data_IF_804281784740
#
_entry.id   IF_804281784740
#
_cell.length_a   1.000
_cell.length_b   1.000
_cell.length_c   1.000
_cell.angle_alpha   90.00
_cell.angle_beta   90.00
_cell.angle_gamma   90.00
#
_symmetry.space_group_name_H-M   'P 1'
#
loop_
_entity.id
_entity.type
_entity.pdbx_description
1 polymer ?
#
# COMPACT_ATOMS: atom_id res chain seq x y z
N UNK A 1 -7.60 -2.67 -11.27
CA UNK A 1 -7.51 -1.42 -10.41
C UNK A 1 -6.21 -0.93 -10.03
N UNK A 2 -5.50 0.15 -9.50
CA UNK A 2 -4.46 0.79 -9.38
C UNK A 2 -4.46 0.99 -8.22
N UNK A 3 -3.67 0.77 -7.02
CA UNK A 3 -3.48 0.72 -5.79
C UNK A 3 -2.25 1.98 -5.28
N UNK A 4 -1.73 2.53 -4.70
CA UNK A 4 -0.90 3.21 -4.39
C UNK A 4 -0.16 3.24 -2.87
N UNK A 5 0.82 2.79 -2.87
CA UNK A 5 1.49 2.42 -1.19
C UNK A 5 2.75 4.13 -1.22
N UNK A 6 2.19 5.32 -0.49
CA UNK A 6 3.22 6.51 -0.59
C UNK A 6 2.92 6.97 0.78
N UNK A 7 3.95 8.25 0.86
CA UNK A 7 3.69 8.62 2.38
C UNK A 7 4.97 9.63 2.05
N UNK A 8 4.99 10.78 2.35
CA UNK A 8 6.29 11.76 1.91
C UNK A 8 7.41 10.85 2.97
N UNK A 9 7.11 10.61 4.55
CA UNK A 9 8.05 10.06 5.26
C UNK A 9 8.57 8.95 5.11
N UNK A 10 9.98 8.57 4.37
CA UNK A 10 10.95 7.75 3.94
C UNK A 10 10.65 6.58 5.78
N UNK A 11 10.65 5.09 5.50
CA UNK A 11 10.95 4.13 6.23
C UNK A 11 9.85 3.74 7.32
N UNK A 12 8.65 4.00 7.05
CA UNK A 12 7.05 3.97 7.60
C UNK A 12 6.41 2.56 7.31
N UNK A 13 7.33 2.18 6.53
CA UNK A 13 6.79 0.80 5.81
C UNK A 13 5.88 0.46 4.46
N UNK A 14 5.96 1.45 3.77
CA UNK A 14 5.34 1.47 2.44
C UNK A 14 5.56 0.13 1.51
N UNK A 15 6.78 -0.28 0.99
CA UNK A 15 7.08 -1.48 0.71
C UNK A 15 7.13 -2.80 0.93
N UNK A 16 7.13 -2.37 2.50
CA UNK A 16 6.98 -3.83 3.37
C UNK A 16 5.41 -4.13 3.11
N UNK A 17 4.57 -3.25 3.44
CA UNK A 17 3.06 -3.52 3.11
C UNK A 17 2.72 -3.51 2.17
N UNK A 18 3.24 -2.93 0.69
CA UNK A 18 2.80 -3.58 -0.58
C UNK A 18 3.01 -4.63 -1.05
N UNK A 19 4.03 -5.32 -0.50
CA UNK A 19 4.40 -7.11 -0.71
C UNK A 19 3.55 -7.87 0.19
N UNK A 20 3.33 -7.37 1.70
CA UNK A 20 2.23 -8.28 2.39
C UNK A 20 0.92 -7.71 1.97
N UNK A 21 0.87 -6.65 1.72
CA UNK A 21 -0.93 -6.59 0.59
C UNK A 21 -0.81 -7.29 -0.71
N UNK A 22 -0.50 -7.92 -1.02
CA UNK A 22 0.20 -8.16 -2.48
C UNK A 22 -0.17 -9.94 -2.36
N UNK A 23 1.02 -10.22 -1.04
CA UNK A 23 0.63 -11.94 -0.63
C UNK A 23 -0.98 -12.04 -0.74
N UNK A 24 -1.36 -10.93 0.32
CA UNK A 24 -2.37 -11.68 0.99
C UNK A 24 -3.46 -11.46 -0.11
N UNK A 25 -3.67 -10.27 -1.23
CA UNK A 25 -4.59 -10.41 -2.35
C UNK A 25 -4.41 -11.92 -3.42
N UNK A 26 -3.06 -11.87 -3.52
CA UNK A 26 -2.95 -13.34 -4.20
C UNK A 26 -3.67 -14.71 -3.51
N UNK A 27 -2.73 -14.86 -2.32
CA UNK A 27 -3.13 -15.92 -1.29
C UNK A 27 -4.60 -16.28 -1.26
N UNK A 28 -4.72 -14.89 -0.56
CA UNK A 28 -6.17 -15.35 0.63
C UNK A 28 -7.63 -15.09 -0.42
N UNK A 29 -7.07 -14.27 -1.38
CA UNK A 29 -8.56 -13.16 -2.15
C UNK A 29 -8.57 -14.02 -3.84
N UNK A 30 -7.90 -14.84 -4.29
CA UNK A 30 -7.53 -14.97 -5.25
C UNK A 30 -7.56 -14.43 -6.11
N UNK A 31 -7.14 -12.98 -6.25
CA UNK A 31 -6.83 -11.79 -6.78
C UNK A 31 -5.45 -11.89 -7.49
N UNK A 32 -5.32 -11.59 -9.05
CA UNK A 32 -4.42 -11.23 -9.93
C UNK A 32 -3.59 -9.83 -9.87
N UNK A 33 -2.28 -10.24 -9.36
CA UNK A 33 -1.71 -8.44 -9.06
C UNK A 33 -0.69 -8.72 -9.52
N UNK A 34 0.61 -7.67 -9.80
CA UNK A 34 1.59 -7.07 -10.14
C UNK A 34 2.19 -5.73 -9.34
N UNK A 35 3.46 -5.95 -8.92
CA UNK A 35 3.69 -5.04 -8.30
C UNK A 35 4.60 -4.11 -9.29
N UNK A 36 4.69 -2.65 -9.34
CA UNK A 36 5.73 -2.10 -9.60
C UNK A 36 6.42 -0.89 -8.95
N UNK A 37 7.42 -1.58 -8.80
CA UNK A 37 8.69 -0.81 -7.90
C UNK A 37 9.32 -0.01 -8.55
N UNK A 38 8.80 1.34 -8.33
CA UNK A 38 9.02 2.99 -8.87
C UNK A 38 9.90 3.62 -7.40
N UNK A 39 10.41 2.54 -6.83
CA UNK A 39 11.33 3.72 -5.36
C UNK A 39 12.98 3.25 -6.57
N UNK A 40 13.80 4.46 -6.66
CA UNK A 40 15.20 4.16 -6.86
C UNK A 40 16.11 2.88 -6.30
N UNK A 41 15.43 2.52 -5.17
CA UNK A 41 16.25 1.29 -4.23
C UNK A 41 15.65 -0.08 -4.68
N UNK A 42 14.67 0.11 -5.95
CA UNK A 42 13.76 -0.98 -5.66
C UNK A 42 13.86 -2.33 -5.04
N UNK A 43 13.57 -2.03 -3.81
CA UNK A 43 13.72 -2.98 -3.05
C UNK A 43 13.13 -4.03 -2.67
N UNK A 44 11.88 -3.76 -3.33
CA UNK A 44 10.78 -5.07 -3.77
C UNK A 44 11.30 -5.97 -5.36
N UNK A 45 12.05 -5.71 -6.13
CA UNK A 45 12.23 -5.95 -7.47
C UNK A 45 13.36 -6.96 -6.95
N UNK A 46 14.29 -6.16 -6.48
CA UNK A 46 15.51 -7.05 -5.76
C UNK A 46 15.62 -8.51 -5.36
N UNK A 47 14.56 -8.18 -4.08
CA UNK A 47 13.97 -9.38 -3.31
C UNK A 47 13.46 -10.03 -3.61
N UNK A 48 12.49 -9.77 -5.28
CA UNK A 48 11.42 -10.58 -5.90
C UNK A 48 12.38 -11.80 -7.00
N UNK A 49 13.57 -10.76 -7.90
CA UNK A 49 14.71 -11.48 -8.18
C UNK A 49 15.65 -12.82 -7.47
N UNK A 50 15.98 -12.42 -6.56
CA UNK A 50 17.09 -13.18 -5.55
C UNK A 50 16.03 -14.55 -5.26
N UNK A 51 14.73 -14.22 -5.28
CA UNK A 51 13.96 -15.14 -4.77
C UNK A 51 13.34 -16.43 -5.89
N UNK A 52 13.23 -16.04 -7.10
CA UNK A 52 13.05 -16.72 -8.18
C UNK A 52 14.31 -17.34 -8.42
N UNK A 53 15.04 -17.66 -7.56
CA UNK A 53 16.34 -18.70 -7.98
C UNK A 53 15.17 -20.14 -6.96
N UNK A 54 14.22 -19.89 -6.41
CA UNK A 54 13.24 -20.71 -5.73
C UNK A 54 12.87 -21.84 -6.86
N UNK A 55 12.15 -23.07 -6.76
CA UNK A 55 11.95 -23.86 -7.55
C UNK A 55 10.40 -23.80 -7.82
N UNK A 56 9.24 -23.07 -7.04
CA UNK A 56 8.01 -22.61 -6.78
C UNK A 56 8.01 -21.53 -8.05
N UNK A 57 6.74 -21.40 -8.84
CA UNK A 57 6.23 -20.51 -9.17
C UNK A 57 5.87 -19.06 -8.38
N UNK A 58 6.24 -17.95 -9.04
CA UNK A 58 5.67 -16.56 -7.67
C UNK A 58 4.54 -16.72 -7.63
N UNK A 59 3.86 -16.09 -6.95
CA UNK A 59 2.45 -15.62 -6.43
C UNK A 59 1.77 -14.32 -7.77
N UNK A 60 3.02 -13.40 -8.07
CA UNK A 60 2.58 -12.01 -8.61
C UNK A 60 3.77 -11.56 -9.31
N UNK A 61 3.94 -11.18 -10.71
CA UNK A 61 5.08 -10.52 -11.00
C UNK A 61 5.20 -9.19 -10.60
N UNK A 62 6.59 -8.75 -10.36
CA UNK A 62 7.12 -7.31 -10.11
C UNK A 62 7.96 -6.99 -11.13
N UNK A 63 8.14 -5.73 -11.39
CA UNK A 63 8.34 -5.31 -12.32
C UNK A 63 8.90 -3.94 -12.01
N UNK A 64 10.17 -3.32 -12.34
CA UNK A 64 10.39 -2.00 -12.30
C UNK A 64 9.79 -0.51 -13.08
N UNK A 65 9.05 0.17 -12.47
CA UNK A 65 8.88 1.30 -13.71
C UNK A 65 9.38 2.79 -13.45
N UNK A 66 9.72 3.44 -14.31
CA UNK A 66 9.85 4.77 -13.79
C UNK A 66 9.02 5.84 -13.89
N UNK A 67 8.88 6.81 -12.94
CA UNK A 67 7.57 7.97 -13.01
C UNK A 67 6.84 8.03 -14.16
N UNK A 68 7.77 8.81 -15.21
CA UNK A 68 7.17 8.76 -16.69
C UNK A 68 6.47 7.69 -17.49
N UNK A 69 6.52 6.77 -16.88
CA UNK A 69 5.96 5.61 -17.59
C UNK A 69 4.25 5.11 -16.96
N UNK A 70 4.32 6.07 -16.08
CA UNK A 70 2.86 5.53 -15.29
C UNK A 70 1.58 5.36 -16.38
N UNK A 71 1.74 6.63 -17.30
CA UNK A 71 0.35 7.00 -18.21
C UNK A 71 0.46 5.59 -19.19
N UNK A 72 1.57 4.62 -19.56
CA UNK A 72 1.43 3.35 -20.07
C UNK A 72 0.67 2.28 -19.31
N UNK A 73 1.14 2.05 -18.09
CA UNK A 73 0.52 1.17 -16.82
C UNK A 73 -0.92 1.36 -16.90
N UNK A 74 -1.11 2.78 -16.61
CA UNK A 74 -2.40 3.37 -16.75
C UNK A 74 -3.54 3.00 -17.64
N UNK A 75 -2.71 2.93 -18.70
CA UNK A 75 -3.99 2.20 -20.16
C UNK A 75 -4.46 0.58 -20.00
N UNK A 76 -3.23 0.20 -19.39
CA UNK A 76 -3.47 -1.12 -19.76
C UNK A 76 -4.37 -2.04 -18.64
N UNK A 77 -4.12 -1.03 -17.48
CA UNK A 77 -5.14 -1.65 -16.24
C UNK A 77 -6.49 -0.71 -16.11
N UNK A 78 -6.91 0.10 -17.29
CA UNK A 78 -8.08 0.94 -17.45
C UNK A 78 -9.26 -0.36 -18.40
N UNK A 79 -8.04 -1.20 -19.33
CA UNK A 79 -8.85 -2.28 -20.65
C UNK A 79 -9.11 -3.34 -19.41
N UNK A 80 -8.77 -3.72 -18.72
CA UNK A 80 -8.33 -4.64 -17.65
C UNK A 80 -8.69 -4.53 -16.07
N UNK A 81 -10.03 -5.04 -15.88
CA UNK A 81 -10.50 -4.70 -14.82
C UNK A 81 -10.59 -5.67 -13.47
N UNK A 82 -9.83 -6.70 -14.12
CA UNK A 82 -10.13 -7.79 -12.95
C UNK A 82 -8.55 -8.18 -12.06
N UNK A 83 -7.77 -7.29 -13.11
CA UNK A 83 -5.99 -7.45 -12.66
C UNK A 83 -6.13 -5.79 -11.80
N UNK A 84 -4.88 -5.91 -10.16
CA UNK A 84 -4.43 -5.22 -9.51
C UNK A 84 -3.30 -4.83 -9.95
N UNK A 85 -2.73 -3.94 -9.85
CA UNK A 85 -2.08 -3.29 -9.89
C UNK A 85 -1.17 -2.64 -8.64
N UNK A 86 0.11 -2.71 -7.62
CA UNK A 86 0.42 -2.30 -6.65
C UNK A 86 1.63 -1.27 -7.48
N UNK A 87 1.18 -0.30 -6.87
CA UNK A 87 2.39 1.12 -7.18
C UNK A 87 3.72 1.05 -5.75
N UNK A 88 4.90 0.62 -5.80
CA UNK A 88 5.63 1.19 -4.73
C UNK A 88 6.36 2.29 -4.82
N UNK A 89 6.14 3.63 -4.80
CA UNK A 89 7.07 4.87 -4.38
C UNK A 89 7.66 5.70 -3.69
N UNK A 90 8.46 6.00 -3.89
CA UNK A 90 9.29 6.95 -3.26
C UNK A 90 8.52 8.63 -3.16
N UNK A 91 7.81 8.38 -1.99
CA UNK A 91 7.15 9.50 -1.72
C UNK A 91 7.85 10.16 -1.48
N UNK A 92 8.00 12.11 -2.56
CA UNK A 92 8.84 12.77 -2.22
C UNK A 92 7.65 13.81 -3.00
N UNK A 93 6.86 14.39 -2.47
CA UNK A 93 5.85 15.54 -2.50
C UNK A 93 6.10 16.54 -3.67
N UNK A 94 7.81 16.55 -3.57
CA UNK A 94 8.19 17.90 -4.11
C UNK A 94 8.65 17.51 -5.76
N UNK A 95 8.30 16.11 -6.04
CA UNK A 95 8.54 15.46 -7.76
C UNK A 95 7.24 15.77 -8.34
N UNK A 96 7.26 16.16 -9.12
CA UNK A 96 6.41 16.84 -9.78
C UNK A 96 5.81 15.95 -11.19
N UNK A 97 6.99 14.74 -11.11
CA UNK A 97 6.12 13.61 -11.69
C UNK A 97 5.52 12.37 -11.12
N UNK A 98 5.33 12.86 -9.85
CA UNK A 98 4.38 12.07 -8.94
C UNK A 98 2.32 12.63 -9.34
N UNK A 99 2.70 13.48 -9.98
CA UNK A 99 1.35 14.34 -10.55
C UNK A 99 0.41 13.59 -10.86
N UNK A 100 0.99 12.83 -12.00
CA UNK A 100 0.12 11.91 -13.24
C UNK A 100 -0.21 10.71 -12.12
N UNK A 101 0.67 10.05 -11.32
CA UNK A 101 0.50 9.00 -10.74
C UNK A 101 -0.93 9.59 -9.36
N UNK A 102 -0.80 10.80 -8.57
CA UNK A 102 -1.84 10.74 -7.68
C UNK A 102 -2.96 10.94 -8.41
N UNK A 103 -2.92 11.62 -9.94
CA UNK A 103 -4.32 11.89 -10.37
C UNK A 103 -4.64 10.42 -11.06
N UNK A 104 -4.13 9.77 -11.08
CA UNK A 104 -4.45 7.89 -12.25
C UNK A 104 -4.56 7.03 -10.79
N UNK A 105 -4.54 7.18 -9.77
CA UNK A 105 -4.45 6.17 -8.89
C UNK A 105 -5.92 5.87 -8.33
N UNK A 106 -6.91 4.71 -8.24
CA UNK A 106 -7.83 4.35 -7.69
C UNK A 106 -8.01 4.36 -5.83
N UNK A 107 -6.70 3.98 -5.69
CA UNK A 107 -6.59 3.78 -3.81
C UNK A 107 -4.94 4.45 -3.20
N UNK A 108 -5.43 4.86 -2.09
CA UNK A 108 -3.89 5.31 -2.09
C UNK A 108 -3.75 4.31 -0.89
N UNK A 109 -2.72 3.78 -0.15
CA UNK A 109 -2.89 3.52 1.08
C UNK A 109 -1.33 4.38 1.74
N UNK A 110 -1.89 4.71 2.44
CA UNK A 110 -0.56 5.78 3.38
C UNK A 110 -0.53 5.25 4.46
N UNK A 111 1.17 4.41 5.26
CA UNK A 111 1.61 3.88 6.53
C UNK A 111 2.39 4.88 6.94
N UNK A 112 2.17 5.47 8.29
CA UNK A 112 2.72 6.70 9.14
C UNK A 112 3.02 5.62 10.54
N UNK A 113 3.61 6.32 11.10
CA UNK A 113 3.88 6.03 12.47
C UNK A 113 3.11 7.62 13.31
N UNK A 114 2.57 7.27 14.91
CA UNK A 114 2.54 8.63 15.61
C UNK A 114 3.93 9.47 16.10
N UNK A 115 4.81 9.60 15.66
CA UNK A 115 5.93 10.44 15.99
C UNK A 115 5.99 11.88 15.29
N UNK A 116 6.04 13.14 15.20
CA UNK A 116 5.87 14.37 14.93
C UNK A 116 6.11 14.46 13.49
N UNK A 117 7.32 14.25 13.18
CA UNK A 117 8.24 14.13 11.92
C UNK A 117 6.90 13.12 11.23
N UNK A 118 6.13 12.15 10.96
CA UNK A 118 5.66 11.55 10.26
C UNK A 118 4.62 11.95 10.49
N UNK A 119 3.90 12.03 11.30
CA UNK A 119 2.31 12.64 11.41
C UNK A 119 2.51 14.38 10.34
N UNK A 120 3.18 15.00 10.74
CA UNK A 120 3.23 16.56 9.53
C UNK A 120 3.71 15.98 8.09
N UNK A 121 4.20 15.48 7.92
CA UNK A 121 4.66 14.47 6.92
C UNK A 121 3.58 14.01 6.01
N UNK A 122 2.61 13.21 7.08
CA UNK A 122 1.32 12.24 6.41
C UNK A 122 0.01 13.66 6.31
N UNK A 123 0.38 14.41 7.02
CA UNK A 123 -0.47 15.89 6.85
C UNK A 123 -0.28 16.43 5.67
N UNK A 124 1.04 16.75 5.00
CA UNK A 124 1.38 17.74 3.97
C UNK A 124 1.29 16.02 2.90
N UNK A 125 1.70 15.67 2.63
CA UNK A 125 1.09 14.73 1.75
C UNK A 125 -0.19 14.65 1.15
N UNK A 126 -1.02 14.35 2.40
CA UNK A 126 -2.45 14.16 1.82
C UNK A 126 -2.89 15.61 1.42
N UNK A 127 -2.50 16.99 1.89
CA UNK A 127 -3.35 18.11 1.41
C UNK A 127 -2.29 18.09 -0.39
N UNK A 128 -1.09 17.94 -0.45
CA UNK A 128 -0.96 17.81 -1.77
C UNK A 128 -1.98 16.86 -2.68
N UNK A 129 -1.75 15.47 -2.10
CA UNK A 129 -2.95 14.64 -2.83
C UNK A 129 -4.26 15.08 -2.85
N UNK A 130 -4.81 15.61 -2.07
CA UNK A 130 -6.49 16.11 -2.25
C UNK A 130 -6.80 17.05 -3.07
N UNK A 131 -5.70 18.31 -3.06
CA UNK A 131 -5.23 19.31 -4.16
C UNK A 131 -5.41 18.57 -5.35
N UNK A 132 -4.82 17.57 -6.12
CA UNK A 132 -4.43 17.11 -7.12
C UNK A 132 -5.64 16.12 -8.18
N UNK A 133 -6.23 15.56 -6.60
CA UNK A 133 -7.35 14.52 -6.99
C UNK A 133 -8.53 14.39 -5.12
N UNK A 134 -9.39 14.95 -5.65
CA UNK A 134 -10.07 15.24 -4.38
C UNK A 134 -10.91 14.19 -3.87
N UNK A 135 -11.01 13.25 -5.04
CA UNK A 135 -12.13 11.66 -5.09
C UNK A 135 -11.14 10.75 -4.16
N UNK A 136 -9.89 10.77 -5.04
CA UNK A 136 -9.25 9.45 -4.35
C UNK A 136 -9.45 8.96 -2.91
N UNK A 137 -9.44 7.87 -2.72
CA UNK A 137 -9.64 7.40 -0.79
C UNK A 137 -8.43 7.10 -0.89
N UNK A 138 -8.23 7.88 0.06
CA UNK A 138 -7.19 7.46 0.94
C UNK A 138 -6.95 6.44 2.28
N UNK A 139 -6.63 5.50 2.61
CA UNK A 139 -6.06 4.65 3.51
C UNK A 139 -4.84 5.22 4.80
N UNK A 140 -5.22 5.57 5.72
CA UNK A 140 -4.28 5.32 6.64
C UNK A 140 -4.17 4.51 7.71
N UNK A 141 -2.60 3.44 7.44
CA UNK A 141 -2.76 2.20 8.44
C UNK A 141 -1.51 3.15 9.20
N UNK A 142 -2.17 3.12 10.81
CA UNK A 142 -0.82 3.43 11.76
C UNK A 142 -0.08 2.50 11.50
N UNK A 143 1.20 2.12 11.74
CA UNK A 143 1.99 1.49 11.19
C UNK A 143 3.76 1.47 12.30
N UNK A 144 3.87 0.37 12.53
CA UNK A 144 5.08 0.62 13.71
C UNK A 144 5.08 0.92 15.01
N UNK A 145 3.88 0.41 15.66
CA UNK A 145 3.15 0.66 16.43
C UNK A 145 4.09 0.10 17.74
N UNK A 146 4.84 0.54 18.73
CA UNK A 146 5.00 -0.10 19.88
C UNK A 146 4.10 -0.38 20.99
N UNK A 147 3.65 -1.41 21.40
CA UNK A 147 2.78 -1.69 22.03
C UNK A 147 2.91 -1.06 23.77
N UNK A 148 4.40 -0.76 24.14
CA UNK A 148 4.69 -0.30 25.63
C UNK A 148 4.74 0.90 25.37
N UNK A 149 4.34 1.83 24.27
CA UNK A 149 4.12 3.49 24.42
C UNK A 149 3.24 3.53 24.23
N UNK A 150 3.01 4.68 25.13
CA UNK A 150 1.55 5.51 25.13
C UNK A 150 1.42 6.56 24.49
N UNK A 151 0.65 6.81 23.23
CA UNK A 151 0.78 7.62 22.26
C UNK A 151 -0.37 8.99 22.46
N UNK A 152 0.07 10.04 23.43
CA UNK A 152 -0.59 10.91 23.83
C UNK A 152 -1.97 11.70 22.59
N UNK A 153 -1.76 11.74 21.66
CA UNK A 153 -1.79 12.35 20.64
C UNK A 153 -2.85 12.04 19.54
N UNK A 154 -2.87 10.43 20.02
CA UNK A 154 -3.57 9.58 18.91
C UNK A 154 -4.81 9.98 18.43
N UNK A 155 -5.59 10.24 19.79
CA UNK A 155 -6.94 10.84 19.11
C UNK A 155 -6.92 12.13 18.26
N UNK A 156 -6.07 13.03 18.27
CA UNK A 156 -5.91 14.25 17.72
C UNK A 156 -5.29 13.96 16.29
N UNK A 157 -4.58 13.14 15.87
CA UNK A 157 -3.57 13.32 14.93
C UNK A 157 -4.58 11.79 14.59
N UNK A 158 -5.62 10.84 14.59
CA UNK A 158 -6.43 10.37 14.19
C UNK A 158 -7.55 11.51 13.49
N UNK A 159 -8.37 12.04 14.35
CA UNK A 159 -9.42 13.25 13.56
C UNK A 159 -8.73 13.77 12.58
N UNK A 160 -7.62 14.40 13.14
CA UNK A 160 -6.97 15.38 12.02
C UNK A 160 -6.92 14.54 10.35
N UNK A 161 -6.20 12.70 10.44
CA UNK A 161 -6.25 12.44 9.30
C UNK A 161 -7.69 11.79 8.72
N UNK A 162 -8.81 11.79 9.71
CA UNK A 162 -9.85 11.16 9.03
C UNK A 162 -10.56 12.31 8.35
N UNK A 163 -10.17 13.79 8.12
CA UNK A 163 -10.48 14.71 7.27
C UNK A 163 -9.96 14.15 5.81
N UNK A 164 -9.13 13.37 5.51
CA UNK A 164 -8.48 13.21 3.89
C UNK A 164 -9.34 12.46 3.77
N UNK A 165 -8.92 11.30 4.48
CA UNK A 165 -9.31 9.84 4.61
C UNK A 165 -9.57 8.69 5.87
N UNK A 166 -9.68 7.18 5.44
CA UNK A 166 -10.13 6.38 7.06
C UNK A 166 -8.74 6.16 7.28
N UNK A 167 -9.06 5.72 8.56
CA UNK A 167 -7.45 5.26 9.76
C UNK A 167 -8.10 4.33 10.00
N UNK A 168 -7.29 2.89 9.34
CA UNK A 168 -7.28 1.85 10.06
C UNK A 168 -7.16 1.24 11.53
N UNK A 169 -6.96 0.15 12.25
CA UNK A 169 -6.81 0.32 13.42
C UNK A 169 -4.82 -0.05 13.49
N UNK A 170 -4.13 -0.18 14.36
CA UNK A 170 -2.48 0.24 14.06
C UNK A 170 -1.61 -1.25 13.99
N UNK A 171 -1.10 -1.40 12.79
CA UNK A 171 0.00 -2.55 13.07
C UNK A 171 1.22 -2.33 14.24
N UNK A 172 1.03 -3.28 14.64
CA UNK A 172 2.48 -3.30 15.75
C UNK A 172 3.86 -3.54 15.01
N UNK A 173 4.49 -2.77 15.79
CA UNK A 173 6.40 -2.74 15.02
C UNK A 173 6.75 -4.79 15.10
N UNK A 174 7.26 -5.10 14.34
CA UNK A 174 7.43 -6.49 14.60
C UNK A 174 8.99 -6.73 13.38
N UNK A 175 10.13 -7.54 14.04
CA UNK A 175 11.09 -7.89 13.97
C UNK A 175 10.88 -8.98 12.61
N UNK A 176 9.82 -9.89 12.60
CA UNK A 176 9.75 -10.92 11.83
C UNK A 176 8.67 -10.32 10.38
N UNK A 177 8.57 -8.70 10.35
CA UNK A 177 8.12 -8.31 9.09
C UNK A 177 9.98 -7.90 8.30
N UNK A 178 10.70 -8.35 8.66
CA UNK A 178 11.96 -8.22 8.21
C UNK A 178 12.21 -9.45 7.42
N UNK A 179 11.37 -10.38 7.57
CA UNK A 179 11.87 -11.75 7.06
C UNK A 179 11.02 -12.35 5.37
N UNK A 180 9.73 -11.40 5.42
CA UNK A 180 8.86 -11.52 4.76
C UNK A 180 9.04 -11.77 2.93
N UNK A 181 9.08 -12.38 2.29
CA UNK A 181 8.95 -12.89 0.90
C UNK A 181 7.86 -12.17 -0.04
N UNK A 182 8.44 -12.32 -1.29
CA UNK A 182 6.78 -12.21 -2.43
C UNK A 182 6.11 -13.46 -2.83
N UNK A 183 6.76 -14.43 -1.86
CA UNK A 183 5.98 -15.93 -2.34
C UNK A 183 5.12 -16.36 -0.99
N UNK A 184 5.05 -16.08 0.41
CA UNK A 184 4.82 -16.20 1.38
C UNK A 184 4.62 -15.32 2.58
N UNK A 185 4.08 -15.63 3.29
CA UNK A 185 3.79 -14.03 4.12
C UNK A 185 3.80 -15.28 5.65
N UNK A 186 4.59 -15.51 6.45
CA UNK A 186 4.99 -16.09 8.25
C UNK A 186 3.39 -16.30 8.66
N UNK A 187 2.64 -17.22 9.28
CA UNK A 187 1.50 -16.84 9.72
C UNK A 187 1.42 -16.28 11.20
N UNK A 188 2.75 -16.03 11.66
CA UNK A 188 2.75 -14.61 12.65
C UNK A 188 2.56 -13.43 12.38
N UNK A 189 2.89 -13.26 11.13
CA UNK A 189 2.65 -11.96 10.36
C UNK A 189 1.77 -11.89 10.31
N UNK A 190 0.78 -12.54 9.02
CA UNK A 190 -0.49 -12.79 8.75
C UNK A 190 -1.63 -12.57 9.84
N UNK A 191 -1.55 -13.07 11.42
CA UNK A 191 -2.20 -12.71 12.68
C UNK A 191 -2.24 -10.59 12.95
N UNK A 192 -1.36 -10.13 12.25
CA UNK A 192 -1.08 -9.06 12.73
C UNK A 192 -1.94 -7.91 11.69
N UNK A 193 -1.71 -8.43 10.35
CA UNK A 193 -2.12 -7.69 9.07
C UNK A 193 -4.01 -7.74 8.57
N UNK A 194 -3.63 -9.27 8.84
CA UNK A 194 -5.11 -9.80 8.31
C UNK A 194 -6.38 -8.65 8.59
N UNK A 195 -6.61 -8.32 9.86
CA UNK A 195 -8.22 -7.70 10.47
C UNK A 195 -7.59 -5.91 9.30
N UNK A 196 -6.50 -5.59 9.21
CA UNK A 196 -6.62 -4.29 8.55
C UNK A 196 -6.86 -4.42 7.05
N UNK A 197 -6.01 -5.38 6.76
CA UNK A 197 -6.13 -5.67 4.86
C UNK A 197 -7.89 -6.45 4.56
N UNK A 198 -8.23 -7.01 5.56
CA UNK A 198 -9.76 -7.38 5.23
C UNK A 198 -10.90 -6.13 5.00
N UNK A 199 -10.50 -5.49 6.37
CA UNK A 199 -10.82 -4.16 6.07
C UNK A 199 -10.87 -3.50 4.13
N UNK A 200 -9.30 -3.16 4.50
CA UNK A 200 -9.56 -2.68 3.22
C UNK A 200 -9.73 -3.12 2.14
N UNK A 201 -9.68 -4.32 1.80
CA UNK A 201 -10.41 -5.37 0.78
C UNK A 201 -12.20 -5.30 0.69
N UNK A 202 -12.24 -5.45 1.50
CA UNK A 202 -13.95 -4.86 2.20
C UNK A 202 -14.75 -3.88 1.36
N UNK A 203 -13.94 -3.01 2.07
CA UNK A 203 -14.72 -1.80 1.78
C UNK A 203 -13.91 -0.68 0.49
N UNK A 204 -12.78 -1.09 -0.05
CA UNK A 204 -12.22 -0.77 -1.59
C UNK A 204 -12.36 -1.45 -2.95
N UNK A 205 -12.04 -3.24 -2.39
CA UNK A 205 -11.73 -3.37 -3.63
C UNK A 205 -12.77 -5.00 -3.95
N UNK A 206 -13.67 -5.13 -2.78
CA UNK A 206 -15.02 -6.20 -3.07
C UNK A 206 -15.60 -5.57 -3.87
N UNK A 207 -15.88 -5.90 -5.16
CA UNK A 207 -16.72 -5.32 -5.92
C UNK A 207 -18.42 -6.25 -5.29
N UNK A 208 -19.54 -5.01 -5.41
CA UNK A 208 -20.80 -5.53 -4.75
C UNK A 208 -21.65 -6.86 -5.65
N UNK A 209 -20.85 -6.64 -7.11
CA UNK A 209 -21.39 -7.68 -7.82
C UNK A 209 -21.36 -8.87 -7.87
N UNK A 210 -20.34 -9.61 -6.85
CA UNK A 210 -20.00 -10.87 -6.82
C UNK A 210 -21.58 -11.36 -5.41
N UNK A 211 -22.10 -10.68 -4.94
CA UNK A 211 -23.07 -11.35 -3.87
C UNK A 211 -24.82 -11.69 -4.31
N UNK A 212 -24.71 -11.49 -5.71
CA UNK A 212 -25.89 -12.04 -6.76
C UNK A 212 -25.49 -12.82 -7.50
N UNK A 213 -24.59 -13.67 -7.30
CA UNK A 213 -24.07 -15.00 -8.19
C UNK A 213 -24.30 -16.48 -7.04
N UNK A 214 -24.85 -16.15 -5.63
CA UNK A 214 -25.01 -16.86 -4.50
C UNK A 214 -26.58 -16.90 -4.55
N UNK A 215 -26.88 -17.21 -5.24
CA UNK A 215 -28.81 -17.51 -4.14
C UNK A 215 -29.29 -18.22 -5.25
#
# INVERSE_FOLDING_TARGET
MIILFANQKGGVGKSTLAVLFSNYLSLAKNREVVIFDMDNQQSIYNKHQASLVLENPPLYEVETLELNQFDIVSGVFKENQDQIAILDVAGNIENDALIPIFKGVDLIISPFAYDEFSVNATIDFSSVVKLLNKDVPIVFIPNRIRASVKYETLESVNAGLQKFGAVTQPITERIDFQRITTYETPPNVIQVVASVFELIYNEFLRSKAHDNAIH
#
